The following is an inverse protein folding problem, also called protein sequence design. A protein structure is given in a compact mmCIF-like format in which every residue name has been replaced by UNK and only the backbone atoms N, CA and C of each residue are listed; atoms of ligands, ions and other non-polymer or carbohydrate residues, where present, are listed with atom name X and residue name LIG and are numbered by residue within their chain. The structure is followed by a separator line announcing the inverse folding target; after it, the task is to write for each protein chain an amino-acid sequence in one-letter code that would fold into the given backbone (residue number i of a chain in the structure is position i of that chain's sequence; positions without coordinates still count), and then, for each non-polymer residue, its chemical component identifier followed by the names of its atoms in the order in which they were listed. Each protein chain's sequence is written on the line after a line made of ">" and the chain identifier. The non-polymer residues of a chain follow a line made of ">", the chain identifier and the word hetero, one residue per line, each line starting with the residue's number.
data_IF_145583719711
#
_entry.id   IF_145583719711
#
_cell.length_a   1.000
_cell.length_b   1.000
_cell.length_c   1.000
_cell.angle_alpha   90.00
_cell.angle_beta   90.00
_cell.angle_gamma   90.00
#
_symmetry.space_group_name_H-M   'P 1'
#
loop_
_entity.id
_entity.type
_entity.pdbx_description
1 polymer ?
#
# COMPACT_ATOMS: atom_id res chain seq x y z
N UNK A 1 -6.72 -13.87 -7.69
CA UNK A 1 -5.65 -13.36 -7.67
C UNK A 1 -4.73 -13.04 -6.53
N UNK A 2 -3.73 -12.81 -6.03
CA UNK A 2 -3.47 -13.19 -4.87
C UNK A 2 -3.81 -11.67 -3.78
N UNK A 3 -3.19 -10.44 -3.99
CA UNK A 3 -3.77 -9.82 -3.54
C UNK A 3 -5.12 -8.86 -3.68
N UNK A 4 -6.49 -9.60 -4.23
CA UNK A 4 -7.49 -9.70 -3.94
C UNK A 4 -7.61 -10.68 -3.04
N UNK A 5 -7.70 -11.82 -2.94
CA UNK A 5 -7.70 -12.72 -2.01
C UNK A 5 -7.32 -12.00 -0.78
N UNK A 6 -6.13 -11.40 -0.43
CA UNK A 6 -5.47 -10.57 0.54
C UNK A 6 -6.61 -9.77 0.96
N UNK A 7 -7.28 -8.88 0.20
CA UNK A 7 -8.35 -8.07 0.47
C UNK A 7 -9.47 -9.08 1.30
N UNK A 8 -10.03 -9.84 0.79
CA UNK A 8 -11.37 -10.10 1.00
C UNK A 8 -11.16 -11.06 2.64
N UNK A 9 -9.98 -11.31 2.60
CA UNK A 9 -9.83 -11.82 4.00
C UNK A 9 -9.48 -10.86 5.02
N UNK A 10 -9.21 -9.51 4.71
CA UNK A 10 -8.64 -8.34 5.78
C UNK A 10 -10.00 -7.23 5.56
N UNK A 11 -11.19 -7.31 4.54
CA UNK A 11 -10.98 -5.98 4.31
C UNK A 11 -12.48 -5.43 5.27
N UNK A 12 -12.78 -6.27 6.81
CA UNK A 12 -13.28 -5.55 7.58
C UNK A 12 -12.71 -5.41 8.78
N UNK A 13 -11.30 -5.44 8.83
CA UNK A 13 -10.35 -4.86 9.70
C UNK A 13 -10.15 -3.43 9.56
N UNK A 14 -10.41 -2.56 10.72
CA UNK A 14 -10.68 -1.21 11.19
C UNK A 14 -9.12 -0.68 10.74
N UNK A 15 -8.77 0.34 10.46
CA UNK A 15 -7.95 1.20 10.71
C UNK A 15 -6.92 1.44 12.08
N UNK A 16 -5.74 1.60 12.63
CA UNK A 16 -5.41 1.80 13.25
C UNK A 16 -4.02 1.87 13.39
N UNK A 17 -3.99 3.16 13.79
CA UNK A 17 -2.19 3.85 13.81
C UNK A 17 -1.44 2.82 14.56
N UNK A 18 -0.09 2.20 14.01
CA UNK A 18 1.03 1.69 14.62
C UNK A 18 0.19 0.02 14.89
N UNK A 19 -0.90 -0.80 14.48
CA UNK A 19 -1.60 -1.37 14.26
C UNK A 19 -1.26 -2.76 13.16
N UNK A 20 -1.18 -3.72 13.95
CA UNK A 20 -0.31 -4.71 13.01
C UNK A 20 -1.00 -6.07 13.06
N UNK A 21 -2.32 -6.07 13.56
CA UNK A 21 -3.49 -7.23 13.81
C UNK A 21 -4.85 -7.01 13.32
N UNK A 22 -5.62 -7.99 13.58
CA UNK A 22 -7.38 -7.96 13.09
C UNK A 22 -7.74 -6.94 13.81
N UNK A 23 -7.41 -6.42 15.26
CA UNK A 23 -8.10 -5.63 15.75
C UNK A 23 -7.65 -4.37 15.17
N UNK A 24 -6.77 -3.82 14.31
CA UNK A 24 -6.37 -3.04 13.94
C UNK A 24 -5.28 -2.77 12.59
N UNK A 25 -4.85 -1.99 11.81
CA UNK A 25 -3.80 -2.20 10.71
C UNK A 25 -3.55 -1.02 10.06
N UNK A 26 -2.58 -0.67 9.99
CA UNK A 26 -2.00 0.61 9.74
C UNK A 26 -1.47 0.57 7.93
N UNK A 27 -0.86 1.19 7.42
CA UNK A 27 -1.16 1.07 6.07
C UNK A 27 0.24 -0.13 5.82
N UNK A 28 1.36 0.87 6.53
CA UNK A 28 2.38 -0.09 6.39
C UNK A 28 2.60 -1.36 6.69
N UNK A 29 1.86 -1.92 7.50
CA UNK A 29 1.51 -3.04 8.42
C UNK A 29 0.48 -3.88 7.35
N UNK A 30 -0.37 -3.54 6.78
CA UNK A 30 -0.81 -4.26 5.67
C UNK A 30 -0.27 -4.43 4.47
N UNK A 31 0.70 -3.39 3.76
CA UNK A 31 1.39 -4.05 2.82
C UNK A 31 2.65 -5.11 3.01
N UNK A 32 3.30 -4.83 4.67
CA UNK A 32 4.02 -5.78 5.28
C UNK A 32 3.14 -7.76 5.35
N UNK A 33 1.99 -7.21 5.77
CA UNK A 33 1.49 -8.66 6.01
C UNK A 33 0.96 -9.19 4.33
N UNK A 34 0.98 -8.67 3.73
CA UNK A 34 0.36 -8.94 2.23
C UNK A 34 1.33 -9.59 1.80
N UNK A 35 2.98 -8.95 1.51
CA UNK A 35 3.98 -9.28 1.14
C UNK A 35 3.99 -10.85 1.64
N UNK A 36 4.12 -10.60 2.63
CA UNK A 36 5.06 -11.87 3.21
C UNK A 36 4.30 -13.01 3.54
N UNK A 37 2.41 -13.14 3.66
CA UNK A 37 1.35 -14.21 3.49
C UNK A 37 1.11 -14.14 2.10
N UNK A 38 1.25 -13.74 0.84
CA UNK A 38 1.09 -14.20 -0.33
C UNK A 38 2.52 -14.41 -1.48
N UNK A 39 3.15 -13.57 -1.21
CA UNK A 39 4.88 -14.02 -2.01
C UNK A 39 5.99 -14.70 -0.52
N UNK A 40 5.95 -14.80 0.62
CA UNK A 40 7.15 -14.95 1.31
C UNK A 40 7.97 -14.07 1.56
N UNK A 41 7.70 -12.64 1.16
CA UNK A 41 8.67 -11.08 0.97
C UNK A 41 8.53 -10.48 2.06
N UNK A 42 9.30 -10.33 3.09
CA UNK A 42 9.91 -9.63 4.15
C UNK A 42 9.63 -7.91 3.51
N UNK A 43 8.97 -7.14 3.95
CA UNK A 43 9.06 -5.85 3.68
C UNK A 43 9.23 -4.89 5.25
N UNK A 44 10.07 -4.05 5.05
CA UNK A 44 10.34 -3.40 6.43
C UNK A 44 8.98 -2.67 6.90
N UNK A 45 8.99 -2.56 8.34
CA UNK A 45 7.65 -2.13 9.47
C UNK A 45 7.21 -0.64 8.72
N UNK A 46 7.67 -0.18 8.06
CA UNK A 46 7.17 1.31 8.13
C UNK A 46 6.96 2.11 6.98
N UNK A 47 6.31 2.82 6.23
CA UNK A 47 6.32 3.68 4.99
C UNK A 47 7.45 4.25 5.15
N UNK A 48 8.22 4.73 5.99
CA UNK A 48 9.69 5.47 5.22
C UNK A 48 10.53 4.66 5.18
N UNK A 49 10.45 3.52 5.53
CA UNK A 49 11.69 2.37 5.54
C UNK A 49 11.14 1.62 4.13
N UNK A 50 9.79 1.69 3.85
CA UNK A 50 9.72 0.55 2.96
C UNK A 50 10.09 1.40 0.85
N UNK A 51 9.90 2.78 1.26
CA UNK A 51 9.99 3.68 0.46
C UNK A 51 11.25 3.19 -0.75
N UNK A 52 12.24 2.46 0.34
CA UNK A 52 13.69 2.34 -0.09
C UNK A 52 13.98 1.42 -0.43
N UNK A 53 12.89 0.18 -0.35
CA UNK A 53 13.55 -0.93 -0.83
C UNK A 53 13.02 -1.18 -2.44
N UNK A 54 13.26 -2.14 -3.37
CA UNK A 54 13.24 -2.73 -4.65
C UNK A 54 13.93 -1.36 -5.16
N UNK A 55 13.13 -0.97 -6.25
CA UNK A 55 13.65 -0.90 -7.60
C UNK A 55 12.55 0.70 -7.63
N UNK A 56 13.02 1.82 -7.86
CA UNK A 56 12.13 2.95 -8.28
C UNK A 56 11.68 2.71 -9.27
N UNK A 57 10.28 3.18 -9.44
CA UNK A 57 9.17 3.31 -10.71
C UNK A 57 8.66 4.44 -11.24
N UNK A 58 8.82 4.35 -12.44
CA UNK A 58 8.07 6.16 -12.69
C UNK A 58 6.77 5.59 -12.64
N UNK A 59 5.91 6.68 -12.76
CA UNK A 59 3.86 6.46 -12.52
C UNK A 59 3.63 5.85 -13.87
N UNK A 60 4.30 6.44 -15.14
CA UNK A 60 3.77 5.69 -16.02
C UNK A 60 3.91 4.50 -16.44
N UNK A 61 4.68 3.47 -15.77
CA UNK A 61 5.33 2.38 -15.64
C UNK A 61 4.82 1.37 -14.76
N UNK A 62 3.76 1.46 -14.05
CA UNK A 62 3.39 1.48 -12.76
C UNK A 62 2.69 -0.71 -13.23
N UNK A 63 2.98 -1.35 -12.40
CA UNK A 63 2.43 -2.77 -12.33
C UNK A 63 2.04 -3.32 -11.36
N UNK A 64 0.94 -4.00 -11.51
CA UNK A 64 0.40 -4.80 -10.53
C UNK A 64 1.54 -5.38 -9.46
N UNK A 65 1.48 -5.02 -8.01
CA UNK A 65 2.31 -5.29 -6.78
C UNK A 65 3.19 -4.47 -6.89
N UNK A 66 3.11 -3.09 -7.40
CA UNK A 66 4.85 -2.17 -7.22
C UNK A 66 3.66 -0.87 -6.13
N UNK A 67 4.59 -0.91 -5.12
CA UNK A 67 3.72 -0.10 -4.33
C UNK A 67 4.18 1.67 -4.16
N UNK A 68 2.90 1.90 -4.03
CA UNK A 68 2.55 3.16 -4.36
C UNK A 68 2.78 4.04 -3.13
N UNK A 69 3.56 5.43 -2.95
CA UNK A 69 3.32 6.31 -1.91
C UNK A 69 3.56 7.36 -1.89
N UNK A 70 2.62 8.02 -0.85
CA UNK A 70 2.15 9.65 -0.55
C UNK A 70 2.68 9.86 0.19
N UNK A 71 2.37 11.07 -0.04
CA UNK A 71 2.76 12.46 1.19
C UNK A 71 1.94 13.23 1.19
N UNK A 72 0.96 12.51 2.39
CA UNK A 72 -0.68 13.21 2.37
C UNK A 72 -0.66 14.32 3.74
N UNK A 73 0.84 14.46 3.91
CA UNK A 73 0.93 16.00 5.23
C UNK A 73 1.92 16.05 5.15
N UNK A 74 2.81 17.22 5.91
CA UNK A 74 4.11 17.15 5.84
C UNK A 74 4.91 16.22 7.33
N UNK A 75 3.62 15.35 7.78
CA UNK A 75 4.41 14.46 8.62
C UNK A 75 3.53 12.71 8.45
N UNK A 76 2.71 13.10 7.56
CA UNK A 76 1.77 11.29 7.74
C UNK A 76 2.67 10.96 5.95
N UNK A 77 3.38 9.94 5.82
CA UNK A 77 3.40 9.44 4.97
C UNK A 77 2.31 8.01 4.60
N UNK A 78 1.45 7.37 3.16
CA UNK A 78 1.08 6.60 3.12
C UNK A 78 1.81 5.78 2.17
N UNK A 79 0.95 4.63 1.83
CA UNK A 79 1.59 3.23 1.15
C UNK A 79 0.52 2.47 0.48
N UNK A 80 0.09 2.15 -0.61
CA UNK A 80 -0.36 1.22 -1.01
C UNK A 80 -0.10 0.50 -2.21
N UNK A 81 -0.71 -0.51 -2.22
CA UNK A 81 -0.37 -1.65 -3.86
C UNK A 81 -0.99 -1.32 -4.54
N UNK A 82 0.22 -0.94 -6.34
CA UNK A 82 -1.07 -0.84 -7.41
C UNK A 82 -1.49 -1.98 -7.98
N UNK A 83 -3.07 -2.16 -8.19
CA UNK A 83 -3.72 -3.17 -8.73
C UNK A 83 -4.12 -3.34 -10.43
N UNK A 84 -3.29 -2.18 -10.88
CA UNK A 84 -3.94 -1.80 -12.27
C UNK A 84 -4.37 -1.40 -12.44
N UNK A 85 -4.91 -0.63 -13.75
CA UNK A 85 -5.96 0.03 -14.19
C UNK A 85 -6.12 1.65 -13.39
N UNK A 86 -4.79 2.22 -12.84
CA UNK A 86 -4.88 3.43 -12.13
C UNK A 86 -5.71 3.18 -10.35
N UNK A 87 -5.74 1.81 -10.39
CA UNK A 87 -6.29 1.43 -8.79
C UNK A 87 -5.66 1.32 -7.69
N UNK A 88 -5.41 1.15 -6.50
CA UNK A 88 -4.72 0.83 -5.60
C UNK A 88 -5.23 0.48 -4.30
N UNK A 89 -5.15 -0.97 -3.43
CA UNK A 89 -5.32 -1.68 -2.43
C UNK A 89 -4.38 -0.79 -1.02
N UNK A 90 -4.93 -0.29 -0.04
CA UNK A 90 -4.55 0.32 0.76
C UNK A 90 -5.48 0.36 2.09
N UNK A 91 -4.96 0.11 3.59
CA UNK A 91 -5.74 0.14 4.59
C UNK A 91 -5.51 2.01 4.89
N UNK A 92 -6.39 2.43 4.92
CA UNK A 92 -6.96 3.72 5.10
C UNK A 92 -7.19 4.20 6.31
N UNK A 93 -7.74 5.28 6.84
CA UNK A 93 -9.03 6.06 7.72
C UNK A 93 -10.20 5.21 7.72
N UNK A 94 -10.99 5.17 6.54
CA UNK A 94 -11.91 4.95 6.20
C UNK A 94 -11.93 3.66 5.85
N UNK A 95 -10.86 2.55 6.32
CA UNK A 95 -10.80 1.04 6.07
C UNK A 95 -9.85 0.67 5.00
N UNK A 96 -9.78 -0.64 4.98
CA UNK A 96 -8.94 -1.49 4.18
C UNK A 96 -9.62 -1.13 2.36
N UNK A 97 -9.92 -0.29 1.59
CA UNK A 97 -10.56 -0.35 0.14
C UNK A 97 -9.62 -0.22 -0.71
N UNK A 98 -10.27 0.00 -2.23
CA UNK A 98 -9.16 0.47 -3.19
C UNK A 98 -9.95 1.73 -3.68
N UNK A 99 -8.85 2.05 -3.97
CA UNK A 99 -8.39 3.68 -4.51
C UNK A 99 -8.33 4.17 -6.06
N UNK A 100 -8.50 5.49 -6.67
CA UNK A 100 -8.01 5.88 -8.04
C UNK A 100 -7.02 6.90 -7.51
N UNK A 101 -5.93 6.12 -7.97
CA UNK A 101 -4.26 7.23 -8.29
C UNK A 101 -4.63 9.01 -9.17
N UNK A 102 -6.07 9.16 -9.43
CA UNK A 102 -6.22 10.33 -10.22
C UNK A 102 -6.97 10.99 -9.59
N UNK A 103 -7.60 10.10 -8.46
CA UNK A 103 -8.79 11.18 -7.30
C UNK A 103 -7.88 12.13 -6.83
N UNK A 104 -8.58 13.60 -7.15
CA UNK A 104 -7.32 14.77 -6.35
C UNK A 104 -6.67 14.05 -5.66
N UNK A 105 -7.38 14.10 -4.38
CA UNK A 105 -6.01 14.10 -2.83
C UNK A 105 -5.12 13.30 -3.30
N UNK A 106 -5.24 12.08 -4.23
CA UNK A 106 -3.92 10.76 -3.98
C UNK A 106 -3.63 11.60 -5.26
N UNK A 107 -4.01 12.00 -6.26
CA UNK A 107 -3.12 12.87 -7.64
C UNK A 107 -2.11 14.11 -6.56
N UNK A 108 -2.52 14.80 -6.29
CA UNK A 108 -1.95 15.84 -5.31
C UNK A 108 -0.82 15.14 -4.31
N UNK A 109 -1.29 14.00 -3.61
CA UNK A 109 -0.27 14.03 -2.70
C UNK A 109 1.01 12.21 -3.39
N UNK A 110 0.48 12.28 -4.41
CA UNK A 110 1.40 11.23 -4.87
C UNK A 110 2.76 11.60 -4.48
N UNK A 111 4.02 10.28 -4.41
CA UNK A 111 5.48 10.67 -3.78
C UNK A 111 5.74 10.30 -4.75
N UNK A 112 6.13 8.77 -5.10
CA UNK A 112 6.55 7.89 -5.59
C UNK A 112 6.33 6.04 -6.01
N UNK A 113 6.85 5.08 -6.25
CA UNK A 113 6.75 4.16 -6.12
C UNK A 113 7.72 2.90 -6.29
N UNK A 114 7.71 1.83 -5.79
CA UNK A 114 8.83 0.76 -6.04
C UNK A 114 8.10 -0.60 -6.63
N UNK A 115 9.40 -1.16 -7.08
CA UNK A 115 8.70 -2.71 -7.47
C UNK A 115 9.51 -3.91 -5.99
N UNK A 116 8.65 -4.33 -6.12
CA UNK A 116 9.11 -5.07 -4.86
C UNK A 116 9.87 -6.30 -5.83
N UNK A 117 9.01 -6.99 -6.66
CA UNK A 117 8.91 -8.20 -7.53
C UNK A 117 8.96 -7.96 -8.82
N UNK A 118 10.20 -9.33 -9.52
CA UNK A 118 9.79 -8.59 -11.14
C UNK A 118 8.96 -9.66 -11.65
#
# INVERSE_FOLDING_TARGET
>A
QAFVDFYNDWKNVKYKMGGTSRTGIDCSAFTQKAFKEKFGIELPRTTLTQVNVGTEVKKADLKMGDLVFFKTSKRDKHVGIYMGDGAFLHSSINGIQFSKLDKPFYKDAYWTARRIMN
#
